data_IF_817752823975
#
_entry.id   IF_817752823975
#
_cell.length_a   1.000
_cell.length_b   1.000
_cell.length_c   1.000
_cell.angle_alpha   90.00
_cell.angle_beta   90.00
_cell.angle_gamma   90.00
#
_symmetry.space_group_name_H-M   'P 1'
#
loop_
_entity.id
_entity.type
_entity.pdbx_description
1 polymer ?
#
# COMPACT_ATOMS: atom_id res chain seq x y z
N UNK A 1 17.02 13.08 -3.01
CA UNK A 1 17.49 12.06 -3.57
C UNK A 1 16.87 12.21 -4.39
N UNK A 2 17.27 12.02 -5.59
CA UNK A 2 16.28 11.46 -6.99
C UNK A 2 16.06 9.49 -6.59
N UNK A 3 14.80 9.70 -6.87
CA UNK A 3 13.49 8.24 -6.10
C UNK A 3 14.89 7.15 -7.35
N UNK A 4 14.81 6.23 -6.77
CA UNK A 4 15.47 4.83 -7.62
C UNK A 4 14.83 4.26 -8.40
N UNK A 5 12.86 4.58 -8.21
CA UNK A 5 12.11 4.18 -8.90
C UNK A 5 10.97 4.72 -9.74
N UNK A 6 10.59 5.31 -10.72
CA UNK A 6 9.56 5.83 -11.16
C UNK A 6 8.13 5.95 -10.68
N UNK A 7 8.14 5.19 -9.91
CA UNK A 7 6.80 4.56 -8.63
C UNK A 7 7.23 6.16 -7.64
N UNK A 8 8.49 6.11 -7.54
CA UNK A 8 8.83 7.20 -5.91
C UNK A 8 9.08 8.29 -6.72
N UNK A 9 8.57 8.86 -8.09
CA UNK A 9 9.18 9.73 -8.44
C UNK A 9 7.70 11.35 -7.71
N UNK A 10 8.22 11.92 -6.92
CA UNK A 10 6.87 12.00 -6.17
C UNK A 10 7.35 13.27 -5.00
N UNK A 11 7.13 14.32 -4.96
CA UNK A 11 7.50 15.35 -3.68
C UNK A 11 7.80 14.66 -2.24
N UNK A 12 8.70 14.26 -1.70
CA UNK A 12 8.01 13.56 -0.28
C UNK A 12 7.94 14.80 0.75
N UNK A 13 7.07 14.54 1.78
CA UNK A 13 6.16 13.19 2.05
C UNK A 13 5.18 12.87 1.35
N UNK A 14 4.81 11.46 0.75
CA UNK A 14 4.24 11.37 0.07
C UNK A 14 2.83 10.81 1.02
N UNK A 15 1.74 11.34 0.46
CA UNK A 15 0.52 11.24 1.13
C UNK A 15 -0.51 9.80 0.42
N UNK A 16 -0.33 8.76 1.41
CA UNK A 16 -1.09 7.56 0.87
C UNK A 16 -2.22 7.63 1.82
N UNK A 17 -3.20 7.59 0.65
CA UNK A 17 -5.07 7.31 1.20
C UNK A 17 -5.41 5.78 1.40
N UNK A 18 -5.08 5.35 2.52
CA UNK A 18 -4.91 3.96 2.81
C UNK A 18 -6.45 3.50 2.57
N UNK A 19 -6.91 2.20 1.81
CA UNK A 19 -7.91 1.60 1.06
C UNK A 19 -8.69 3.01 0.47
N UNK A 20 -8.63 3.73 0.33
CA UNK A 20 -8.91 4.96 -0.20
C UNK A 20 -9.44 6.34 0.91
N UNK A 21 -8.99 5.82 1.82
CA UNK A 21 -9.35 7.11 3.30
C UNK A 21 -10.58 5.89 4.26
N UNK A 22 -10.43 5.55 4.50
CA UNK A 22 -11.57 4.41 5.20
C UNK A 22 -12.13 4.63 6.45
N UNK A 23 -11.79 5.77 6.90
CA UNK A 23 -12.88 6.69 8.70
C UNK A 23 -13.99 6.32 8.25
N UNK A 24 -14.62 5.94 7.04
CA UNK A 24 -15.90 5.75 7.10
C UNK A 24 -16.65 4.55 6.95
N UNK A 25 -15.77 4.02 6.35
CA UNK A 25 -16.22 2.36 6.71
C UNK A 25 -16.56 1.89 4.88
N UNK A 26 -15.93 2.92 4.49
CA UNK A 26 -16.22 2.66 2.41
C UNK A 26 -14.79 1.96 2.12
N UNK A 27 -14.02 1.55 3.16
CA UNK A 27 -12.61 0.62 2.23
C UNK A 27 -12.77 0.08 1.26
N UNK A 28 -11.68 0.66 0.20
CA UNK A 28 -11.43 -0.38 -0.94
C UNK A 28 -12.55 0.02 -2.04
N UNK A 29 -12.85 0.60 -2.03
CA UNK A 29 -14.22 1.12 -3.20
C UNK A 29 -14.13 1.97 -3.81
N UNK A 30 -14.69 2.39 -4.80
CA UNK A 30 -14.33 3.05 -5.98
C UNK A 30 -14.65 4.46 -5.56
N UNK A 31 -15.55 5.04 -4.67
CA UNK A 31 -16.52 6.17 -4.27
C UNK A 31 -15.50 6.40 -3.45
N UNK A 32 -14.55 5.86 -1.77
CA UNK A 32 -13.75 5.85 -1.50
C UNK A 32 -12.10 6.51 -2.26
N UNK A 33 -11.68 6.13 -3.43
CA UNK A 33 -10.79 6.38 -4.08
C UNK A 33 -11.16 7.12 -5.02
N UNK A 34 -12.29 7.72 -5.21
CA UNK A 34 -12.93 8.82 -5.70
C UNK A 34 -12.91 10.40 -4.90
N UNK A 35 -13.20 10.09 -3.94
CA UNK A 35 -12.67 11.15 -2.98
C UNK A 35 -11.64 11.56 -2.30
N UNK A 36 -10.59 10.62 -1.90
CA UNK A 36 -9.38 10.41 -2.42
C UNK A 36 -8.84 11.26 -3.09
N UNK A 37 -9.20 10.87 -4.61
CA UNK A 37 -8.68 11.56 -5.47
C UNK A 37 -9.05 13.19 -6.03
N UNK A 38 -10.12 13.15 -5.59
CA UNK A 38 -10.60 14.81 -5.13
C UNK A 38 -10.02 15.58 -4.34
N UNK A 39 -9.81 14.99 -3.01
CA UNK A 39 -8.89 15.30 -2.25
C UNK A 39 -7.71 15.73 -2.85
N UNK A 40 -7.22 15.46 -3.77
CA UNK A 40 -5.55 15.68 -4.32
C UNK A 40 -4.96 14.44 -3.92
N UNK A 41 -5.26 13.74 -3.26
CA UNK A 41 -4.34 12.73 -3.15
C UNK A 41 -3.74 11.86 -4.74
N UNK A 42 -2.56 11.25 -4.69
CA UNK A 42 -2.10 10.73 -6.02
C UNK A 42 -1.29 9.49 -5.59
N UNK A 43 -1.75 8.99 -4.21
CA UNK A 43 -0.76 7.59 -4.02
C UNK A 43 -2.13 7.07 -3.08
N UNK A 44 -2.88 5.88 -3.70
CA UNK A 44 -3.76 4.77 -3.28
C UNK A 44 -2.94 3.69 -2.35
N UNK A 45 -3.95 3.15 -1.52
CA UNK A 45 -3.26 2.05 -1.19
C UNK A 45 -4.47 0.72 -1.01
N UNK A 46 -4.46 -0.23 -1.39
CA UNK A 46 -5.24 -1.35 -1.90
C UNK A 46 -4.65 -2.83 -1.18
N UNK A 47 -5.60 -3.54 -0.95
CA UNK A 47 -5.07 -4.90 -0.92
C UNK A 47 -5.80 -5.92 -1.96
N UNK A 48 -5.49 -6.53 -2.67
CA UNK A 48 -5.87 -7.83 -3.54
C UNK A 48 -6.23 -8.95 -2.87
N UNK A 49 -7.20 -9.93 -3.34
CA UNK A 49 -7.67 -11.01 -3.57
C UNK A 49 -7.92 -11.93 -5.02
N UNK A 50 -7.95 -12.77 -5.30
CA UNK A 50 -8.82 -13.43 -6.47
C UNK A 50 -9.77 -14.33 -6.39
N UNK A 51 -11.22 -13.86 -6.94
CA UNK A 51 -11.95 -15.22 -6.83
C UNK A 51 -11.45 -16.77 -7.13
N UNK A 52 -12.25 -17.51 -6.91
CA UNK A 52 -12.13 -18.42 -7.71
C UNK A 52 -12.11 -19.17 -8.77
N UNK A 53 -12.79 -17.83 -10.22
CA UNK A 53 -12.49 -18.05 -11.48
C UNK A 53 -11.37 -16.79 -12.24
N UNK A 54 -10.60 -16.50 -10.96
CA UNK A 54 -8.73 -15.73 -11.29
C UNK A 54 -9.43 -13.93 -10.87
N UNK A 55 -10.58 -13.69 -11.23
CA UNK A 55 -10.56 -11.90 -11.00
C UNK A 55 -9.95 -11.29 -9.49
N UNK A 56 -9.64 -9.70 -9.91
CA UNK A 56 -8.50 -9.59 -9.00
C UNK A 56 -9.65 -8.54 -8.52
N UNK A 57 -9.83 -8.36 -7.10
CA UNK A 57 -10.88 -8.25 -6.31
C UNK A 57 -10.25 -6.75 -5.54
N UNK A 58 -10.29 -6.04 -5.03
CA UNK A 58 -9.60 -4.84 -4.02
C UNK A 58 -10.56 -5.17 -2.91
N UNK A 59 -10.18 -5.58 -1.87
CA UNK A 59 -10.57 -6.08 -0.54
C UNK A 59 -9.61 -6.56 0.40
N UNK A 60 -9.36 -5.97 1.62
CA UNK A 60 -8.65 -6.36 2.22
C UNK A 60 -8.54 -8.18 2.77
N UNK A 61 -9.87 -8.50 3.52
CA UNK A 61 -9.95 -9.84 4.27
C UNK A 61 -9.98 -11.05 3.00
N UNK A 62 -9.83 -12.39 3.88
CA UNK A 62 -9.97 -13.47 2.89
C UNK A 62 -11.63 -13.73 2.68
N UNK A 63 -12.53 -13.03 3.44
CA UNK A 63 -13.64 -13.45 3.54
C UNK A 63 -14.42 -12.11 3.52
N UNK A 64 -15.55 -12.06 2.73
CA UNK A 64 -16.53 -11.05 2.70
C UNK A 64 -17.14 -10.40 3.49
N UNK A 65 -17.33 -11.02 5.08
CA UNK A 65 -18.25 -11.24 6.28
C UNK A 65 -18.31 -9.92 7.29
N UNK A 66 -16.80 -9.17 7.59
CA UNK A 66 -16.85 -8.19 7.95
C UNK A 66 -17.33 -7.19 7.61
N UNK A 67 -17.05 -6.35 5.76
CA UNK A 67 -17.14 -5.34 5.55
C UNK A 67 -18.92 -5.45 4.48
N UNK A 68 -18.82 -6.12 4.44
CA UNK A 68 -20.31 -6.55 3.22
C UNK A 68 -21.58 -7.08 3.96
N UNK A 69 -22.36 -6.97 3.16
CA UNK A 69 -23.68 -7.63 3.35
C UNK A 69 -23.77 -9.36 2.86
N UNK A 70 -22.63 -9.61 2.37
CA UNK A 70 -22.65 -11.17 1.68
C UNK A 70 -21.36 -11.79 3.10
N UNK A 71 -20.97 -12.85 2.40
CA UNK A 71 -20.65 -13.57 3.70
C UNK A 71 -19.79 -15.23 2.53
N UNK A 72 -18.84 -15.54 3.12
CA UNK A 72 -17.80 -16.32 2.25
C UNK A 72 -16.43 -16.16 1.86
N UNK A 73 -15.64 -17.05 1.62
CA UNK A 73 -14.05 -17.08 1.39
C UNK A 73 -14.23 -16.57 -0.09
N UNK A 74 -13.59 -15.06 -0.53
CA UNK A 74 -13.20 -14.81 -1.77
C UNK A 74 -12.61 -16.25 -2.71
N UNK A 75 -11.67 -16.65 -2.68
CA UNK A 75 -11.17 -17.22 -2.83
C UNK A 75 -12.04 -18.59 -3.50
N UNK A 76 -12.60 -18.81 -2.79
CA UNK A 76 -14.09 -19.86 -3.16
C UNK A 76 -14.80 -19.30 -3.89
N UNK A 77 -15.26 -18.51 -4.06
CA UNK A 77 -16.79 -18.03 -4.64
C UNK A 77 -16.43 -17.18 -6.40
N UNK A 78 -17.25 -17.14 -6.81
CA UNK A 78 -16.51 -16.62 -8.52
C UNK A 78 -17.47 -15.67 -8.23
N UNK A 79 -16.66 -14.45 -9.28
CA UNK A 79 -16.90 -13.33 -9.63
C UNK A 79 -18.13 -12.84 -9.70
N UNK A 80 -18.98 -13.75 -10.44
CA UNK A 80 -20.70 -13.16 -10.38
C UNK A 80 -21.11 -13.50 -9.13
N UNK A 81 -20.69 -14.24 -8.15
CA UNK A 81 -21.31 -13.95 -6.98
C UNK A 81 -20.56 -12.96 -5.79
N UNK A 82 -19.52 -12.59 -5.48
CA UNK A 82 -18.59 -11.43 -5.25
C UNK A 82 -19.08 -10.34 -5.54
N UNK A 83 -19.56 -9.88 -7.06
CA UNK A 83 -19.85 -8.59 -7.29
C UNK A 83 -20.98 -8.05 -6.87
N UNK A 84 -22.10 -8.80 -6.35
CA UNK A 84 -22.89 -8.69 -5.45
C UNK A 84 -23.22 -8.09 -3.95
N UNK A 85 -22.41 -8.35 -3.34
CA UNK A 85 -21.89 -8.55 -2.28
C UNK A 85 -21.45 -6.19 -2.35
N UNK A 86 -22.36 -6.05 -1.25
CA UNK A 86 -22.37 -4.57 -1.33
C UNK A 86 -21.27 -4.09 0.30
N UNK A 87 -20.04 -3.26 0.80
CA UNK A 87 -19.41 -2.99 1.31
C UNK A 87 -20.53 -1.20 2.38
N UNK A 88 -20.49 -1.51 3.12
CA UNK A 88 -21.42 -0.55 4.20
C UNK A 88 -22.21 -0.54 4.08
N UNK A 89 -22.79 -0.95 2.86
CA UNK A 89 -24.82 -1.62 2.74
C UNK A 89 -24.80 -0.82 1.33
N UNK A 90 -24.00 -0.49 0.37
CA UNK A 90 -23.92 0.42 -0.66
C UNK A 90 -23.18 0.06 -1.79
N UNK A 91 -22.05 0.04 -1.41
CA UNK A 91 -21.38 0.64 -2.36
C UNK A 91 -20.34 -1.26 -3.27
N UNK A 92 -20.42 -1.24 -4.64
CA UNK A 92 -20.05 -2.61 -5.12
C UNK A 92 -18.52 -2.56 -4.74
N UNK A 93 -18.25 -4.19 -4.71
CA UNK A 93 -16.78 -4.13 -4.67
C UNK A 93 -16.30 -4.18 -6.32
N UNK A 94 -14.90 -3.51 -6.31
CA UNK A 94 -14.64 -3.63 -7.66
C UNK A 94 -13.36 -4.27 -7.68
N UNK A 95 -13.43 -4.17 -9.26
CA UNK A 95 -12.21 -5.35 -9.66
C UNK A 95 -11.27 -3.96 -9.42
N UNK A 96 -9.67 -4.60 -9.46
CA UNK A 96 -8.68 -3.87 -9.45
C UNK A 96 -8.38 -2.97 -10.68
N UNK A 97 -8.46 -3.72 -11.96
CA UNK A 97 -8.37 -3.89 -13.03
C UNK A 97 -9.56 -2.30 -13.15
N UNK A 98 -10.64 -2.21 -13.07
CA UNK A 98 -11.47 -1.19 -13.40
C UNK A 98 -10.94 0.48 -12.73
N UNK A 99 -10.56 0.44 -11.00
CA UNK A 99 -9.66 1.28 -10.54
C UNK A 99 -8.37 1.73 -11.13
N UNK A 100 -7.71 1.00 -11.60
CA UNK A 100 -6.26 1.00 -12.47
C UNK A 100 -6.77 1.57 -13.63
N UNK A 101 -7.97 1.37 -14.60
CA UNK A 101 -8.37 2.37 -15.70
C UNK A 101 -9.43 3.85 -14.87
N UNK A 102 -9.74 3.74 -14.15
CA UNK A 102 -10.79 4.90 -13.47
C UNK A 102 -9.61 6.23 -12.94
N UNK A 103 -8.53 5.78 -12.23
CA UNK A 103 -7.69 6.90 -11.68
C UNK A 103 -6.21 6.74 -12.58
N UNK A 104 -6.43 6.90 -13.72
CA UNK A 104 -5.30 6.90 -14.84
C UNK A 104 -3.54 7.36 -14.51
N UNK A 105 -3.78 8.48 -13.51
CA UNK A 105 -2.80 9.27 -13.20
C UNK A 105 -2.65 9.08 -11.52
N UNK A 106 -2.79 7.90 -10.70
CA UNK A 106 -3.07 7.52 -9.23
C UNK A 106 -1.70 6.37 -9.75
N UNK A 107 -0.92 6.40 -8.75
CA UNK A 107 -0.10 5.33 -8.12
C UNK A 107 -0.45 4.59 -7.14
N UNK A 108 -0.48 3.13 -7.26
CA UNK A 108 -0.89 2.31 -6.63
C UNK A 108 0.13 1.31 -5.60
N UNK A 109 0.05 1.36 -4.33
CA UNK A 109 0.63 0.88 -3.37
C UNK A 109 -0.31 -0.48 -3.25
N UNK A 110 0.04 -1.76 -3.72
CA UNK A 110 -0.50 -2.66 -3.89
C UNK A 110 -0.50 -4.01 -2.63
N UNK A 111 -0.90 -4.44 -1.47
CA UNK A 111 -0.66 -5.46 -0.46
C UNK A 111 -1.27 -6.96 -1.72
N UNK A 112 -0.39 -7.42 -1.62
CA UNK A 112 -0.64 -8.67 -1.97
C UNK A 112 -1.35 -9.94 -0.82
N UNK A 113 -2.70 -10.10 -0.43
CA UNK A 113 -2.94 -10.83 0.47
C UNK A 113 -2.81 -12.36 0.49
N UNK A 114 -2.85 -12.51 -1.18
CA UNK A 114 -3.08 -14.14 -1.36
C UNK A 114 -1.89 -14.33 -2.08
N UNK A 115 -1.12 -15.56 -2.41
CA UNK A 115 -0.70 -15.91 -3.81
C UNK A 115 -1.35 -16.31 -4.59
N UNK A 116 -2.47 -16.76 -4.78
CA UNK A 116 -3.38 -16.45 -6.34
C UNK A 116 -2.86 -15.10 -7.00
N UNK A 117 -3.05 -14.02 -6.04
CA UNK A 117 -3.10 -12.70 -6.68
C UNK A 117 -2.06 -12.37 -7.33
N UNK A 118 -0.82 -13.42 -7.25
CA UNK A 118 0.39 -12.21 -7.97
C UNK A 118 0.60 -12.22 -8.95
N UNK A 119 0.11 -13.51 -9.83
CA UNK A 119 0.38 -13.56 -11.60
C UNK A 119 -0.94 -12.59 -11.91
N UNK A 120 -2.19 -13.09 -11.70
CA UNK A 120 -2.84 -12.14 -12.24
C UNK A 120 -2.77 -10.37 -12.62
N UNK A 121 -1.84 -10.00 -11.04
CA UNK A 121 -1.46 -8.82 -10.69
C UNK A 121 -0.02 -8.32 -11.68
N UNK A 122 0.68 -9.08 -11.88
CA UNK A 122 1.08 -9.54 -13.11
C UNK A 122 1.14 -9.16 -14.37
N UNK A 123 0.25 -9.53 -14.87
CA UNK A 123 -0.34 -9.94 -15.95
C UNK A 123 -1.32 -8.22 -16.49
N UNK A 124 -1.89 -8.08 -14.94
CA UNK A 124 -2.54 -6.28 -15.31
C UNK A 124 -1.70 -5.63 -15.47
N UNK A 125 -0.49 -5.49 -15.30
CA UNK A 125 0.41 -4.60 -14.67
C UNK A 125 1.18 -4.38 -16.22
N UNK A 126 1.52 -5.50 -16.84
CA UNK A 126 2.10 -5.87 -18.16
C UNK A 126 0.88 -5.50 -19.45
N UNK A 127 -0.31 -6.00 -19.25
CA UNK A 127 -1.48 -5.71 -20.61
C UNK A 127 -1.34 -3.89 -20.17
N UNK A 128 -1.87 -3.51 -19.14
CA UNK A 128 -1.99 -1.82 -18.91
C UNK A 128 -0.50 -1.20 -18.85
N UNK A 129 0.25 -1.51 -19.15
CA UNK A 129 2.02 -0.85 -19.12
C UNK A 129 1.85 -0.49 -17.82
N UNK A 130 1.36 -0.47 -16.50
CA UNK A 130 1.23 0.31 -15.55
C UNK A 130 2.50 0.05 -14.51
N UNK A 131 3.48 -0.05 -14.84
CA UNK A 131 5.00 -0.38 -13.77
C UNK A 131 5.42 0.86 -13.65
N UNK A 132 5.00 1.20 -13.92
CA UNK A 132 5.78 2.81 -12.94
C UNK A 132 4.25 3.81 -11.75
N UNK A 133 3.52 2.49 -12.26
CA UNK A 133 2.45 3.13 -10.98
C UNK A 133 2.02 2.91 -10.11
N UNK A 134 2.69 1.25 -10.07
CA UNK A 134 2.24 -0.24 -9.17
C UNK A 134 3.41 -0.37 -7.98
N UNK A 135 3.32 -0.38 -7.09
CA UNK A 135 4.38 -0.89 -6.08
C UNK A 135 3.27 -2.11 -5.60
N UNK A 136 4.57 -3.30 -5.18
CA UNK A 136 4.16 -4.30 -4.27
C UNK A 136 4.36 -4.49 -3.87
N UNK A 137 3.13 -4.75 -2.64
CA UNK A 137 3.85 -5.03 -0.65
C UNK A 137 3.27 -6.56 -0.35
N UNK A 138 3.68 -7.13 0.69
CA UNK A 138 3.14 -7.75 1.25
C UNK A 138 4.11 -8.30 2.48
N UNK A 139 3.19 -9.12 3.47
CA UNK A 139 4.00 -9.31 4.71
C UNK A 139 4.51 -10.72 4.27
N UNK A 140 4.00 -11.40 3.22
CA UNK A 140 4.92 -12.52 3.08
C UNK A 140 6.09 -12.09 2.11
N UNK A 141 7.53 -12.20 2.79
CA UNK A 141 8.94 -11.84 2.13
C UNK A 141 8.85 -12.71 0.87
N UNK A 142 8.48 -14.20 0.97
CA UNK A 142 8.77 -15.02 -0.13
C UNK A 142 7.57 -14.51 -1.46
N UNK A 143 6.49 -14.31 -0.78
CA UNK A 143 5.14 -13.64 -2.12
C UNK A 143 6.26 -11.99 -2.50
N UNK A 144 6.42 -11.15 -1.86
CA UNK A 144 7.52 -10.18 -2.88
C UNK A 144 8.02 -10.82 -3.39
N UNK A 145 9.23 -11.43 -2.94
CA UNK A 145 10.47 -12.06 -3.67
C UNK A 145 10.58 -12.62 -4.85
N UNK A 146 9.55 -13.60 -5.09
CA UNK A 146 8.40 -13.98 -6.00
C UNK A 146 8.03 -13.33 -7.18
N UNK A 147 7.36 -12.06 -6.61
CA UNK A 147 6.79 -10.97 -7.55
C UNK A 147 8.39 -9.99 -8.32
N UNK A 148 9.06 -10.01 -7.88
CA UNK A 148 10.33 -9.13 -7.77
C UNK A 148 11.29 -10.08 -9.31
N UNK A 149 11.63 -11.45 -8.52
CA UNK A 149 12.23 -12.61 -9.46
C UNK A 149 11.00 -12.49 -11.10
N UNK A 150 9.74 -12.42 -11.24
CA UNK A 150 8.94 -12.63 -12.11
C UNK A 150 9.25 -10.95 -12.87
N UNK A 151 9.06 -9.91 -12.32
CA UNK A 151 8.96 -8.65 -13.13
C UNK A 151 10.32 -8.51 -13.66
N UNK A 152 11.23 -8.29 -12.60
CA UNK A 152 12.46 -8.05 -12.73
C UNK A 152 12.46 -6.67 -12.03
N UNK A 153 13.57 -5.77 -12.06
CA UNK A 153 13.76 -3.79 -11.33
C UNK A 153 12.41 -2.85 -11.89
N UNK A 154 11.76 -3.55 -12.80
CA UNK A 154 11.23 -2.94 -13.60
C UNK A 154 9.51 -2.62 -12.24
N UNK A 155 9.56 -3.45 -11.54
CA UNK A 155 8.41 -3.52 -10.60
C UNK A 155 8.74 -3.12 -9.36
N UNK A 156 8.37 -1.81 -8.90
CA UNK A 156 8.54 -1.17 -6.89
C UNK A 156 8.05 -2.39 -6.36
N UNK A 157 9.08 -2.81 -5.00
CA UNK A 157 8.50 -3.09 -4.36
C UNK A 157 8.81 -3.05 -2.84
N UNK A 158 8.37 -3.17 -1.55
CA UNK A 158 8.59 -3.01 -0.69
C UNK A 158 9.40 -4.07 0.11
N UNK A 159 9.82 -3.98 1.13
CA UNK A 159 10.08 -5.01 2.07
C UNK A 159 9.17 -5.62 2.63
N UNK A 160 8.87 -6.98 2.69
CA UNK A 160 8.16 -7.76 3.35
C UNK A 160 8.94 -7.94 5.16
N UNK A 161 8.12 -9.00 5.66
CA UNK A 161 8.35 -8.57 7.21
C UNK A 161 10.29 -8.65 7.91
N UNK A 162 10.71 -9.99 7.05
CA UNK A 162 11.96 -10.32 6.89
C UNK A 162 12.53 -8.90 6.63
N UNK A 163 12.60 -8.69 5.65
CA UNK A 163 13.53 -7.67 5.25
C UNK A 163 13.09 -6.14 6.22
N UNK A 164 11.85 -6.06 6.71
CA UNK A 164 11.91 -4.78 7.79
C UNK A 164 12.60 -5.17 9.33
N UNK A 165 12.75 -6.37 9.59
CA UNK A 165 13.44 -7.29 10.80
C UNK A 165 14.78 -6.86 10.46
N UNK A 166 15.30 -7.15 9.05
CA UNK A 166 16.64 -7.00 8.88
C UNK A 166 17.42 -5.32 8.55
N UNK A 167 15.90 -4.80 8.08
CA UNK A 167 16.46 -3.00 8.33
C UNK A 167 16.87 -2.80 9.69
N UNK A 168 15.94 -3.03 10.70
CA UNK A 168 15.70 -2.81 11.86
C UNK A 168 17.42 -3.37 13.10
N UNK A 169 17.43 -4.35 12.43
CA UNK A 169 18.44 -4.68 12.94
C UNK A 169 20.10 -4.07 12.12
N UNK A 170 19.65 -3.65 11.08
CA UNK A 170 21.30 -2.87 10.95
C UNK A 170 20.84 -1.36 11.22
N UNK A 171 19.75 -1.08 11.73
CA UNK A 171 19.79 0.26 12.06
C UNK A 171 20.52 -0.19 13.87
N UNK A 172 21.01 -0.65 14.44
CA UNK A 172 21.06 -0.98 15.87
C UNK A 172 23.20 -2.05 15.29
N UNK A 173 23.71 -1.38 14.00
CA UNK A 173 24.85 -1.90 13.73
C UNK A 173 24.99 -3.38 13.50
N UNK A 174 23.62 -4.16 13.30
CA UNK A 174 23.99 -5.44 13.55
C UNK A 174 23.87 -6.19 12.05
N UNK A 175 24.64 -6.98 11.61
CA UNK A 175 24.64 -7.54 10.33
C UNK A 175 23.56 -8.45 9.68
N UNK A 176 22.43 -7.98 9.07
CA UNK A 176 22.02 -8.56 8.72
C UNK A 176 21.54 -8.72 6.93
N UNK A 177 21.59 -10.14 5.95
CA UNK A 177 20.75 -9.75 4.76
C UNK A 177 19.49 -9.16 3.90
N UNK A 178 19.69 -8.30 3.69
CA UNK A 178 18.36 -7.70 3.07
C UNK A 178 18.34 -7.93 1.04
N UNK A 179 17.02 -8.39 0.97
CA UNK A 179 16.80 -8.35 -0.64
C UNK A 179 16.77 -7.15 -0.96
N UNK A 180 17.85 -7.45 -2.45
CA UNK A 180 18.12 -6.01 -3.71
C UNK A 180 16.75 -6.25 -4.41
N UNK A 181 16.71 -4.75 -4.59
CA UNK A 181 15.43 -4.37 -5.50
C UNK A 181 14.48 -3.88 -4.44
N UNK A 182 14.02 -3.61 -3.22
CA UNK A 182 13.10 -3.30 -2.72
C UNK A 182 13.61 -1.47 -2.72
N UNK A 183 12.32 -0.95 -3.25
CA UNK A 183 12.27 0.48 -3.42
C UNK A 183 12.16 1.26 -2.08
N UNK A 184 11.08 0.84 -0.88
CA UNK A 184 10.87 1.10 0.33
C UNK A 184 10.46 0.35 1.23
N UNK A 185 10.39 0.61 2.55
CA UNK A 185 10.38 -0.18 3.67
C UNK A 185 8.70 0.21 4.34
N UNK A 186 7.85 -0.31 4.04
CA UNK A 186 6.31 -0.08 4.41
C UNK A 186 6.05 -0.89 5.89
N UNK A 187 6.01 -0.28 6.87
CA UNK A 187 6.06 -0.65 8.37
C UNK A 187 5.04 -0.07 9.31
N UNK A 188 4.58 -0.45 10.25
CA UNK A 188 3.74 0.22 11.50
C UNK A 188 4.62 1.20 11.97
N UNK A 189 4.05 1.83 12.36
CA UNK A 189 4.98 2.65 13.69
C UNK A 189 5.34 2.19 14.94
N UNK A 190 4.73 0.85 15.09
CA UNK A 190 5.08 0.11 16.01
C UNK A 190 4.66 -1.34 16.14
N UNK A 191 4.62 -2.05 16.80
CA UNK A 191 4.69 -3.49 16.55
C UNK A 191 4.68 -3.92 18.00
N UNK A 192 3.63 -4.25 18.92
CA UNK A 192 3.05 -3.73 20.27
C UNK A 192 3.65 -2.96 20.93
N UNK A 193 4.73 -3.20 21.53
CA UNK A 193 4.95 -1.85 22.57
C UNK A 193 6.43 -1.66 22.19
N UNK A 194 6.93 -2.35 21.00
CA UNK A 194 8.44 -2.09 20.05
C UNK A 194 7.91 -0.96 19.13
N UNK A 195 8.94 -0.29 19.43
CA UNK A 195 9.14 1.05 18.43
C UNK A 195 9.83 0.24 16.95
N UNK A 196 9.16 0.40 16.07
CA UNK A 196 9.93 -0.10 14.66
C UNK A 196 10.46 0.98 14.06
N UNK A 197 9.86 2.36 14.07
CA UNK A 197 10.00 3.55 13.30
C UNK A 197 11.06 4.69 14.22
N UNK A 198 12.08 5.01 14.82
CA UNK A 198 13.49 5.61 14.91
C UNK A 198 13.94 6.68 13.94
N UNK A 199 14.71 7.56 14.35
CA UNK A 199 15.55 8.55 13.46
C UNK A 199 16.70 7.67 12.89
N UNK A 200 17.17 6.36 13.93
CA UNK A 200 17.91 5.41 13.67
C UNK A 200 17.40 4.45 11.63
N UNK A 201 16.53 3.90 12.50
CA UNK A 201 15.61 3.28 11.37
C UNK A 201 15.59 3.52 9.87
N UNK A 202 14.75 5.46 10.18
CA UNK A 202 14.99 6.10 9.07
C UNK A 202 16.45 6.75 8.34
N UNK A 203 17.28 6.87 9.16
CA UNK A 203 18.68 7.41 8.61
C UNK A 203 19.60 5.83 7.61
N UNK A 204 18.75 5.18 8.99
CA UNK A 204 19.82 3.43 7.90
C UNK A 204 18.77 3.32 6.59
N UNK A 205 17.53 3.19 6.58
CA UNK A 205 16.95 3.02 5.06
C UNK A 205 17.36 4.13 3.98
N UNK A 206 17.93 5.15 4.50
CA UNK A 206 17.72 6.16 3.73
C UNK A 206 19.26 6.21 3.56
N UNK A 207 19.97 5.72 3.71
CA UNK A 207 21.82 5.21 3.32
C UNK A 207 21.72 4.19 2.60
N UNK A 208 20.51 3.22 2.44
CA UNK A 208 20.91 2.25 1.87
C UNK A 208 19.50 2.75 0.44
N UNK A 209 19.41 3.82 0.01
CA UNK A 209 18.06 4.48 -0.86
C UNK A 209 16.93 3.83 -0.79
N UNK A 210 16.55 3.65 0.33
CA UNK A 210 14.97 3.41 0.46
C UNK A 210 13.95 4.63 1.21
N UNK A 211 12.93 4.65 0.71
CA UNK A 211 11.93 5.21 1.47
C UNK A 211 11.30 4.60 2.34
N UNK A 212 10.74 5.76 3.52
CA UNK A 212 10.48 4.71 4.78
C UNK A 212 8.77 5.66 5.09
N UNK A 213 7.84 4.29 4.36
CA UNK A 213 6.43 4.78 4.63
C UNK A 213 5.61 4.36 5.90
N UNK A 214 4.95 4.90 6.23
CA UNK A 214 4.35 4.13 7.93
C UNK A 214 2.68 4.35 7.89
N UNK A 215 2.54 3.16 8.04
CA UNK A 215 1.16 3.03 8.33
C UNK A 215 0.40 2.53 9.45
N UNK A 216 -0.65 2.03 10.43
CA UNK A 216 -1.83 3.36 9.58
C UNK A 216 -1.55 4.46 10.92
N UNK A 217 -1.72 5.65 9.90
CA UNK A 217 -1.81 6.62 11.23
C UNK A 217 -2.51 7.43 11.09
N UNK A 218 -3.35 7.69 12.01
CA UNK A 218 -4.80 8.87 11.87
C UNK A 218 -4.87 9.97 12.69
N UNK A 219 -4.25 9.94 13.97
CA UNK A 219 -3.88 10.96 14.73
C UNK A 219 -2.61 12.01 14.12
N UNK A 220 -3.35 13.26 14.22
CA UNK A 220 -2.36 14.15 13.70
C UNK A 220 -1.24 14.68 14.24
N UNK A 221 -1.03 14.87 15.65
CA UNK A 221 0.22 14.66 16.09
C UNK A 221 1.46 13.45 15.89
N UNK A 222 0.69 12.33 15.92
CA UNK A 222 1.45 10.92 15.37
C UNK A 222 2.27 11.50 13.99
N UNK A 223 1.50 11.79 13.10
CA UNK A 223 1.66 11.99 11.63
C UNK A 223 2.08 13.26 11.46
N UNK A 224 2.29 14.68 12.24
CA UNK A 224 3.68 15.25 12.64
C UNK A 224 4.70 14.78 13.22
N UNK A 225 5.05 14.24 14.31
CA UNK A 225 5.84 13.56 15.11
C UNK A 225 6.79 12.86 13.86
N UNK A 226 5.99 11.65 13.06
CA UNK A 226 7.16 10.73 11.87
C UNK A 226 7.00 11.57 11.28
N UNK A 227 6.64 12.84 10.90
CA UNK A 227 7.61 13.70 9.27
C UNK A 227 8.65 14.65 10.34
N UNK A 228 8.70 14.48 11.25
CA UNK A 228 9.82 15.21 12.13
C UNK A 228 10.96 14.28 12.18
N UNK A 229 10.95 13.42 11.96
CA UNK A 229 11.75 12.17 12.03
C UNK A 229 12.47 11.75 10.91
N UNK A 230 11.90 12.77 9.90
CA UNK A 230 12.03 12.39 8.49
C UNK A 230 11.52 11.00 7.70
N UNK A 231 10.28 10.50 7.67
CA UNK A 231 9.73 9.24 7.01
C UNK A 231 8.96 9.97 5.78
N UNK A 232 9.20 9.27 4.77
CA UNK A 232 8.99 9.53 3.31
C UNK A 232 7.62 9.81 2.90
N UNK A 233 6.89 8.60 3.51
CA UNK A 233 5.46 9.04 3.59
C UNK A 233 4.32 8.40 4.60
N UNK A 234 3.52 8.68 4.70
CA UNK A 234 2.38 8.00 5.71
C UNK A 234 1.01 7.55 4.73
N UNK A 235 0.67 6.79 5.35
CA UNK A 235 -0.53 5.77 5.15
C UNK A 235 -1.69 5.57 6.24
N UNK A 236 -2.77 6.80 5.89
CA UNK A 236 -3.95 7.35 6.82
C UNK A 236 -5.52 6.76 6.23
N UNK A 237 -6.04 6.17 7.51
CA UNK A 237 -7.76 6.43 6.64
C UNK A 237 -8.67 7.76 6.69
N UNK A 238 -7.79 8.32 7.59
CA UNK A 238 -8.41 9.69 7.96
C UNK A 238 -7.52 11.22 6.62
N UNK A 239 -7.98 10.86 5.26
CA UNK A 239 -7.27 11.66 4.10
C UNK A 239 -6.94 13.43 4.75
N UNK A 240 -8.70 13.83 5.17
CA UNK A 240 -8.50 15.04 5.40
C UNK A 240 -7.58 15.72 6.46
N UNK A 241 -7.58 14.83 7.61
CA UNK A 241 -6.10 14.93 8.42
C UNK A 241 -5.02 15.31 8.01
N UNK A 242 -4.83 14.30 7.46
CA UNK A 242 -3.15 14.41 6.71
C UNK A 242 -2.85 15.28 5.71
N UNK A 243 -3.83 15.55 5.06
CA UNK A 243 -3.84 17.10 4.01
C UNK A 243 -3.53 18.24 4.81
N UNK A 244 -4.12 18.03 5.93
CA UNK A 244 -4.23 19.60 6.63
C UNK A 244 -2.95 19.58 7.47
N UNK A 245 -2.73 18.11 7.93
CA UNK A 245 -1.02 18.57 8.28
C UNK A 245 -0.19 18.51 7.43
N UNK A 246 -0.20 18.28 6.44
CA UNK A 246 0.46 18.45 5.20
C UNK A 246 0.41 20.14 4.82
N UNK A 247 -0.28 20.85 4.77
CA UNK A 247 -0.99 21.83 3.91
C UNK A 247 -0.20 22.94 5.17
N UNK A 248 -0.27 22.40 6.25
CA UNK A 248 0.01 23.32 7.57
C UNK A 248 1.83 23.66 7.61
N UNK A 249 2.31 22.50 7.01
CA UNK A 249 3.59 22.31 6.90
C UNK A 249 4.66 22.56 5.70
N UNK A 250 3.55 23.49 4.45
CA UNK A 250 3.57 23.71 3.23
C UNK A 250 4.14 22.24 2.35
N UNK A 251 3.74 21.06 2.94
CA UNK A 251 4.14 20.14 2.33
C UNK A 251 3.12 19.33 1.09
N UNK A 252 2.07 19.83 0.91
CA UNK A 252 1.08 18.89 0.43
C UNK A 252 1.19 19.60 -1.35
N UNK A 253 1.17 18.53 -1.77
CA UNK A 253 1.96 18.39 -3.33
C UNK A 253 0.91 17.48 -3.98
#
# INVERSE_FOLDING_TARGET
>A
MNPSHPYLDHPTPIAFAHRGGAADGAENTATAFRRASEAGYRYFETDVHTTADGRLVAFHDATLDRVTDARGRISALPWSEVRRARVGGGEPLPLFEELLEEFPRARWNVDLKAESALEPLLDLIRRTGAWDRVCVGSFSEARVARAHRLAGPRLATSYGVRGVVGLRLRSYGIRAALRAGAVCAQVPERQGSIPVVDARFVRTAHALGLQVHVWTVNEPERMAALLDLGVDGIMTDHIETLRTVLSERGAWS
#
